data_IF_107386694982
#
_entry.id   IF_107386694982
#
_cell.length_a   1.000
_cell.length_b   1.000
_cell.length_c   1.000
_cell.angle_alpha   90.00
_cell.angle_beta   90.00
_cell.angle_gamma   90.00
#
_symmetry.space_group_name_H-M   'P 1'
#
loop_
_entity.id
_entity.type
_entity.pdbx_description
1 polymer ?
#
# COMPACT_ATOMS: atom_id res chain seq x y z
N UNK A 1 -47.17 -17.79 -9.48
CA UNK A 1 -45.96 -16.43 -9.00
C UNK A 1 -45.47 -17.08 -8.06
N UNK A 2 -45.92 -17.64 -6.77
CA UNK A 2 -45.27 -18.66 -5.66
C UNK A 2 -44.19 -19.36 -6.39
N UNK A 3 -43.74 -19.97 -7.48
CA UNK A 3 -42.85 -20.78 -8.00
C UNK A 3 -41.80 -19.89 -8.61
N UNK A 4 -42.09 -19.01 -9.09
CA UNK A 4 -41.02 -18.20 -9.92
C UNK A 4 -40.26 -17.23 -8.82
N UNK A 5 -40.44 -16.78 -7.66
CA UNK A 5 -40.10 -16.30 -6.37
C UNK A 5 -38.44 -17.12 -5.57
N UNK A 6 -39.30 -18.46 -5.84
CA UNK A 6 -38.29 -19.14 -5.47
C UNK A 6 -37.27 -19.82 -6.25
N UNK A 7 -37.44 -19.74 -7.49
CA UNK A 7 -36.43 -19.74 -8.63
C UNK A 7 -35.46 -18.65 -8.52
N UNK A 8 -36.27 -17.71 -8.52
CA UNK A 8 -35.53 -16.37 -8.64
C UNK A 8 -34.50 -15.92 -7.42
N UNK A 9 -35.28 -16.66 -6.30
CA UNK A 9 -34.21 -16.28 -4.32
C UNK A 9 -32.57 -17.35 -5.44
N UNK A 10 -33.35 -18.50 -5.44
CA UNK A 10 -31.93 -19.29 -6.01
C UNK A 10 -31.04 -19.32 -7.01
N UNK A 11 -31.45 -18.65 -8.19
CA UNK A 11 -30.81 -18.13 -9.16
C UNK A 11 -29.78 -16.85 -8.81
N UNK A 12 -30.52 -15.84 -7.63
CA UNK A 12 -29.47 -14.54 -6.93
C UNK A 12 -28.60 -15.30 -5.91
N UNK A 13 -28.76 -16.75 -5.48
CA UNK A 13 -27.89 -16.81 -4.56
C UNK A 13 -27.12 -17.57 -4.82
N UNK A 14 -26.78 -18.42 -6.08
CA UNK A 14 -26.45 -18.51 -6.95
C UNK A 14 -25.20 -18.01 -7.62
N UNK A 15 -26.03 -16.84 -8.01
CA UNK A 15 -25.07 -15.52 -8.50
C UNK A 15 -24.03 -15.03 -7.55
N UNK A 16 -24.33 -15.01 -6.50
CA UNK A 16 -23.51 -15.04 -4.94
C UNK A 16 -22.35 -15.69 -4.96
N UNK A 17 -22.59 -16.89 -5.46
CA UNK A 17 -21.21 -18.18 -5.36
C UNK A 17 -20.04 -17.87 -5.90
N UNK A 18 -20.06 -16.94 -6.98
CA UNK A 18 -19.09 -16.58 -7.62
C UNK A 18 -18.07 -15.50 -7.69
N UNK A 19 -18.61 -15.05 -6.91
CA UNK A 19 -18.13 -13.26 -6.45
C UNK A 19 -16.57 -13.99 -6.37
N UNK A 20 -15.49 -13.61 -7.18
CA UNK A 20 -14.22 -13.58 -6.81
C UNK A 20 -13.90 -13.02 -6.04
N UNK A 21 -12.95 -13.69 -4.30
CA UNK A 21 -12.56 -13.23 -3.49
C UNK A 21 -11.59 -11.90 -3.76
N UNK A 22 -11.33 -11.01 -3.88
CA UNK A 22 -10.82 -9.96 -4.19
C UNK A 22 -9.54 -10.00 -3.21
N UNK A 23 -8.63 -10.63 -4.09
CA UNK A 23 -7.08 -10.71 -2.81
C UNK A 23 -7.08 -8.97 -3.00
N UNK A 24 -6.54 -9.05 -1.63
CA UNK A 24 -6.42 -7.57 -1.20
C UNK A 24 -4.72 -7.28 -1.57
N UNK A 25 -4.80 -6.45 -3.41
CA UNK A 25 -3.35 -6.34 -3.33
C UNK A 25 -2.33 -5.58 -2.45
N UNK A 26 -1.68 -6.13 -1.43
CA UNK A 26 -0.78 -5.47 -0.54
C UNK A 26 0.27 -5.01 -1.80
N UNK A 27 0.15 -3.49 -1.95
CA UNK A 27 1.27 -2.35 -2.34
C UNK A 27 2.74 -3.31 -2.35
N UNK A 28 3.39 -3.19 -3.82
CA UNK A 28 4.41 -3.42 -3.52
C UNK A 28 5.47 -2.73 -2.90
N UNK A 29 5.02 -1.81 -2.46
CA UNK A 29 5.61 -0.83 -1.88
C UNK A 29 5.76 -1.41 -0.25
N UNK A 30 4.46 -2.17 0.55
CA UNK A 30 4.29 -2.55 1.71
C UNK A 30 5.42 -3.78 1.75
N UNK A 31 5.64 -4.36 0.99
CA UNK A 31 6.27 -6.12 0.98
C UNK A 31 7.83 -5.50 1.33
N UNK A 32 8.06 -4.17 0.33
CA UNK A 32 9.62 -4.14 0.24
C UNK A 32 9.63 -3.49 1.64
N UNK A 33 8.89 -2.64 2.09
CA UNK A 33 9.10 -1.70 3.55
C UNK A 33 9.92 -3.03 4.77
N UNK A 34 8.83 -4.09 4.50
CA UNK A 34 9.36 -5.36 5.69
C UNK A 34 10.82 -6.19 5.53
N UNK A 35 11.81 -5.81 4.47
CA UNK A 35 12.73 -6.80 3.73
C UNK A 35 13.53 -6.10 3.89
N UNK A 36 14.55 -4.47 4.39
CA UNK A 36 15.23 -3.73 5.21
C UNK A 36 15.35 -3.73 6.13
N UNK A 37 16.43 -4.41 7.11
CA UNK A 37 16.83 -3.75 8.51
C UNK A 37 16.50 -2.12 8.72
N UNK A 38 16.09 -1.81 9.26
CA UNK A 38 15.59 -0.06 9.44
C UNK A 38 16.87 0.44 10.16
N UNK A 39 17.70 0.95 9.41
CA UNK A 39 18.88 2.07 9.92
C UNK A 39 18.63 3.37 10.26
N UNK A 40 18.56 3.71 11.52
CA UNK A 40 17.82 4.98 11.84
C UNK A 40 19.37 5.85 11.98
N UNK A 41 19.18 7.21 11.13
CA UNK A 41 20.72 8.03 11.65
C UNK A 41 19.87 9.23 11.99
N UNK A 42 20.63 9.76 12.87
CA UNK A 42 20.31 10.85 14.19
C UNK A 42 20.71 11.63 13.25
N UNK A 43 19.59 13.23 13.44
CA UNK A 43 19.78 14.71 13.10
C UNK A 43 21.15 15.31 14.00
N UNK A 44 21.81 15.50 12.95
CA UNK A 44 22.74 16.36 13.89
C UNK A 44 23.12 17.83 13.13
N UNK A 45 22.17 18.10 12.28
CA UNK A 45 22.16 19.37 11.72
C UNK A 45 22.05 19.19 10.16
N UNK A 46 22.11 17.84 9.95
CA UNK A 46 21.46 18.02 7.87
C UNK A 46 20.46 18.13 7.71
N UNK A 47 19.32 18.20 8.64
CA UNK A 47 17.72 18.34 8.38
C UNK A 47 17.66 19.31 9.12
N UNK A 48 16.47 19.82 8.79
CA UNK A 48 15.16 20.79 9.54
C UNK A 48 15.23 20.30 11.08
N UNK A 49 15.80 21.40 12.11
CA UNK A 49 15.83 20.86 12.94
C UNK A 49 14.99 19.90 14.08
N UNK A 50 13.49 19.94 13.50
CA UNK A 50 11.97 19.12 13.83
C UNK A 50 12.09 18.30 13.75
N UNK A 51 13.30 17.48 12.87
CA UNK A 51 13.96 15.92 12.41
C UNK A 51 15.24 15.64 13.46
N UNK A 52 14.11 14.18 14.35
CA UNK A 52 14.81 13.72 15.19
C UNK A 52 16.41 12.64 14.69
N UNK A 53 15.77 11.72 14.25
CA UNK A 53 16.05 10.90 13.30
C UNK A 53 15.21 10.61 11.74
N UNK A 54 16.22 10.13 10.64
CA UNK A 54 15.50 9.37 9.31
C UNK A 54 15.83 8.12 9.64
N UNK A 55 15.04 7.40 8.55
CA UNK A 55 15.19 5.98 8.38
C UNK A 55 14.95 5.53 7.10
N UNK A 56 15.55 4.65 5.90
CA UNK A 56 15.45 4.52 4.93
C UNK A 56 14.88 3.03 4.97
N UNK A 57 13.19 3.13 4.69
CA UNK A 57 12.54 1.62 4.24
C UNK A 57 12.57 1.15 2.89
N UNK A 58 12.82 0.69 2.50
CA UNK A 58 12.27 0.28 0.73
C UNK A 58 11.10 0.36 0.57
N UNK A 59 11.39 1.68 -0.43
CA UNK A 59 9.78 2.34 -1.28
C UNK A 59 10.02 3.91 -0.46
N UNK A 60 10.15 4.31 0.82
CA UNK A 60 9.97 5.17 1.92
C UNK A 60 11.40 5.73 2.50
N UNK A 61 10.77 7.16 2.84
CA UNK A 61 11.96 7.94 3.80
C UNK A 61 10.71 8.08 4.61
N UNK A 62 11.14 7.70 5.69
CA UNK A 62 10.54 8.02 7.03
C UNK A 62 11.60 8.73 8.17
N UNK A 63 10.86 10.31 8.17
CA UNK A 63 11.19 11.29 8.88
C UNK A 63 10.68 11.36 10.85
N UNK A 64 11.30 11.41 11.76
CA UNK A 64 10.68 11.30 12.94
C UNK A 64 11.35 12.21 13.73
N UNK A 65 10.12 13.10 13.71
CA UNK A 65 10.07 14.20 14.42
C UNK A 65 9.48 14.50 15.82
N UNK A 66 9.55 15.77 16.66
CA UNK A 66 8.68 15.68 18.00
C UNK A 66 7.37 15.18 18.63
N UNK A 67 6.85 16.00 16.80
CA UNK A 67 5.46 15.80 17.04
C UNK A 67 4.54 14.61 16.11
N UNK A 68 5.45 13.97 15.50
CA UNK A 68 4.69 12.31 14.82
C UNK A 68 6.00 11.72 13.89
N UNK A 69 5.56 11.18 13.01
CA UNK A 69 6.10 10.19 11.77
C UNK A 69 5.27 10.69 10.73
N UNK A 70 6.44 11.36 9.62
CA UNK A 70 6.27 11.62 8.36
C UNK A 70 7.06 10.32 7.64
N UNK A 71 6.06 9.68 6.65
CA UNK A 71 6.33 8.42 5.20
C UNK A 71 6.33 9.70 4.28
N UNK A 72 7.49 9.37 3.05
CA UNK A 72 8.07 9.74 2.47
C UNK A 72 7.83 9.18 1.16
N UNK A 73 6.72 8.26 0.47
CA UNK A 73 7.04 7.68 -0.33
C UNK A 73 7.54 7.72 -2.15
N UNK A 74 8.22 6.85 -2.08
CA UNK A 74 9.25 7.27 -3.50
C UNK A 74 8.64 5.93 -4.26
N UNK A 75 7.91 6.02 -5.52
CA UNK A 75 8.09 4.61 -6.89
C UNK A 75 8.74 5.37 -7.48
N UNK A 76 9.65 4.18 -7.91
CA UNK A 76 10.40 4.22 -9.39
C UNK A 76 9.10 4.05 -10.63
N UNK A 77 9.42 4.96 -11.86
CA UNK A 77 8.66 4.70 -13.16
C UNK A 77 10.06 4.33 -13.45
N UNK A 78 9.62 3.18 -14.48
CA UNK A 78 10.45 2.98 -15.45
C UNK A 78 9.91 3.31 -16.68
N UNK A 79 10.56 4.70 -17.73
CA UNK A 79 10.62 5.02 -18.91
C UNK A 79 9.85 3.85 -20.03
N UNK A 80 10.51 2.75 -19.74
CA UNK A 80 10.00 1.77 -20.98
C UNK A 80 8.40 1.54 -21.33
N UNK A 81 7.30 1.86 -20.22
CA UNK A 81 6.38 1.74 -20.64
C UNK A 81 5.59 2.78 -21.27
N UNK A 82 6.45 4.15 -21.67
CA UNK A 82 5.01 5.01 -22.04
C UNK A 82 5.33 5.51 -23.87
N UNK A 83 5.88 4.74 -24.39
CA UNK A 83 6.36 4.47 -25.73
C UNK A 83 4.72 3.54 -26.32
N UNK A 84 3.65 3.59 -25.90
CA UNK A 84 2.84 2.75 -26.50
C UNK A 84 0.97 3.31 -26.07
N UNK A 85 1.02 4.68 -26.54
CA UNK A 85 -0.49 5.59 -26.36
C UNK A 85 -0.28 5.79 -28.05
#
# INVERSE_FOLDING_TARGET
MRSTIVAFVILLTLAFLWLPAHATDQSPVVEQMNQMPLAFTKNMGQWDERVLFRANAGGATMWFTTDGVTYQFTRRIDRSGAVRA
#
